data_IF_655469640809
#
_entry.id   IF_655469640809
#
_cell.length_a   1.000
_cell.length_b   1.000
_cell.length_c   1.000
_cell.angle_alpha   90.00
_cell.angle_beta   90.00
_cell.angle_gamma   90.00
#
_symmetry.space_group_name_H-M   'P 1'
#
loop_
_entity.id
_entity.type
_entity.pdbx_description
1 polymer ?
#
# COMPACT_ATOMS: atom_id res chain seq x y z
N UNK A 1 18.73 6.48 -10.74
CA UNK A 1 18.29 5.70 -9.47
C UNK A 1 16.72 6.96 -9.18
N UNK A 2 16.63 8.12 -10.02
CA UNK A 2 14.94 8.50 -9.68
C UNK A 2 14.47 7.81 -9.99
N UNK A 3 14.37 6.63 -11.33
CA UNK A 3 13.51 6.30 -12.14
C UNK A 3 12.59 4.71 -11.05
N UNK A 4 13.57 4.40 -10.40
CA UNK A 4 12.86 3.54 -9.39
C UNK A 4 12.18 4.13 -8.46
N UNK A 5 12.70 4.86 -7.67
CA UNK A 5 11.88 5.79 -6.61
C UNK A 5 10.62 6.18 -6.80
N UNK A 6 10.42 6.54 -8.37
CA UNK A 6 9.41 7.29 -9.07
C UNK A 6 7.99 6.29 -9.12
N UNK A 7 8.79 4.80 -9.78
CA UNK A 7 8.19 3.59 -10.20
C UNK A 7 7.48 2.83 -8.48
N UNK A 8 8.07 2.87 -7.54
CA UNK A 8 7.94 2.57 -5.96
C UNK A 8 6.52 3.45 -5.64
N UNK A 9 7.13 5.00 -5.94
CA UNK A 9 5.93 5.82 -5.53
C UNK A 9 4.91 5.80 -6.53
N UNK A 10 4.74 5.62 -7.76
CA UNK A 10 3.79 5.31 -8.40
C UNK A 10 3.01 3.99 -7.95
N UNK A 11 3.31 3.15 -7.68
CA UNK A 11 3.15 1.48 -7.46
C UNK A 11 1.79 1.88 -5.77
N UNK A 12 2.59 2.38 -4.70
CA UNK A 12 2.20 2.76 -3.62
C UNK A 12 0.98 3.65 -3.64
N UNK A 13 1.03 4.97 -4.90
CA UNK A 13 -0.31 4.98 -5.02
C UNK A 13 -0.90 4.81 -5.11
N UNK A 14 -0.82 4.04 -6.41
CA UNK A 14 -1.96 2.38 -6.85
C UNK A 14 -3.17 1.67 -6.50
N UNK A 15 -2.10 1.24 -4.92
CA UNK A 15 -1.90 0.11 -4.25
C UNK A 15 -3.27 1.20 -3.03
N UNK A 16 -2.72 2.51 -2.61
CA UNK A 16 -3.25 3.15 -1.51
C UNK A 16 -5.16 3.41 -2.72
N UNK A 17 -5.27 3.80 -3.81
CA UNK A 17 -6.30 3.91 -4.21
C UNK A 17 -7.15 3.21 -4.30
N UNK A 18 -6.54 1.55 -4.84
CA UNK A 18 -7.06 0.18 -5.03
C UNK A 18 -7.60 -0.05 -3.31
N UNK A 19 -7.00 0.24 -2.64
CA UNK A 19 -7.08 -0.33 -0.55
C UNK A 19 -8.61 0.87 -0.63
N UNK A 20 -8.78 2.13 -0.89
CA UNK A 20 -9.95 2.84 -0.69
C UNK A 20 -11.04 2.56 -1.19
N UNK A 21 -10.60 2.03 -2.74
CA UNK A 21 -11.63 1.17 -3.40
C UNK A 21 -12.47 0.19 -2.91
N UNK A 22 -11.28 -0.75 -2.45
CA UNK A 22 -11.95 -2.31 -1.96
C UNK A 22 -12.73 -1.39 -0.64
N UNK A 23 -12.15 -0.97 0.24
CA UNK A 23 -13.01 -0.69 1.78
C UNK A 23 -14.36 -0.22 1.30
N UNK A 24 -14.38 0.81 -0.02
CA UNK A 24 -16.15 0.97 -0.33
C UNK A 24 -16.76 0.28 -0.66
N UNK A 25 -16.31 -1.01 -1.71
CA UNK A 25 -17.12 -2.01 -1.85
C UNK A 25 -17.49 -2.49 -0.82
N UNK A 26 -16.68 -3.05 -0.08
CA UNK A 26 -16.92 -3.62 0.99
C UNK A 26 -17.85 -3.13 1.75
N UNK A 27 -17.67 -1.65 2.72
CA UNK A 27 -18.58 -1.44 3.33
C UNK A 27 -19.90 -0.86 3.24
N UNK A 28 -20.63 -1.66 0.80
CA UNK A 28 -21.36 -1.70 0.42
C UNK A 28 -22.23 -3.50 0.79
N UNK A 29 -21.29 -3.99 0.58
CA UNK A 29 -21.82 -5.53 1.19
C UNK A 29 -22.35 -6.26 -0.37
N UNK A 30 -22.15 -5.78 -1.47
CA UNK A 30 -22.72 -6.23 -2.65
C UNK A 30 -21.88 -7.18 -3.31
N UNK A 31 -20.76 -7.19 -3.07
CA UNK A 31 -19.37 -7.72 -3.76
C UNK A 31 -19.02 -8.91 -2.75
N UNK A 32 -18.99 -9.72 -3.53
CA UNK A 32 -18.10 -11.38 -2.67
C UNK A 32 -17.05 -11.26 -2.82
N UNK A 33 -15.65 -10.63 -3.72
CA UNK A 33 -14.33 -10.27 -3.95
C UNK A 33 -14.36 -9.22 -3.12
N UNK A 34 -15.01 -7.84 -2.70
CA UNK A 34 -14.29 -7.11 -2.31
C UNK A 34 -13.41 -7.40 -1.06
N UNK A 35 -13.60 -8.42 0.17
CA UNK A 35 -12.89 -9.20 0.61
C UNK A 35 -11.32 -10.01 0.10
N UNK A 36 -11.55 -10.24 -0.58
CA UNK A 36 -10.63 -11.28 -1.58
C UNK A 36 -9.78 -9.63 -1.87
N UNK A 37 -10.11 -9.48 -3.06
CA UNK A 37 -9.46 -7.82 -3.13
C UNK A 37 -8.43 -6.92 -2.03
N UNK A 38 -9.33 -6.48 -1.07
CA UNK A 38 -9.03 -6.07 -0.07
C UNK A 38 -7.90 -6.60 0.91
N UNK A 39 -8.07 -8.14 0.49
CA UNK A 39 -6.72 -8.99 1.91
C UNK A 39 -5.30 -9.18 0.66
N UNK A 40 -5.92 -9.54 -0.72
CA UNK A 40 -4.42 -9.27 -2.21
C UNK A 40 -4.03 -7.94 -2.02
N UNK A 41 -4.40 -6.61 -1.64
CA UNK A 41 -4.07 -5.49 -1.58
C UNK A 41 -3.17 -5.33 -0.17
N UNK A 42 -3.61 -5.31 0.59
CA UNK A 42 -2.98 -5.06 1.85
C UNK A 42 -2.09 -6.36 1.49
N UNK A 43 -1.82 -6.93 1.25
CA UNK A 43 -0.95 -8.30 1.04
C UNK A 43 0.02 -7.51 0.24
N UNK A 44 -0.39 -7.21 -0.89
CA UNK A 44 1.21 -6.71 -2.04
C UNK A 44 1.50 -5.22 -1.10
N UNK A 45 0.86 -4.38 -0.50
CA UNK A 45 1.56 -2.96 0.24
C UNK A 45 2.34 -3.57 1.20
N UNK A 46 1.94 -4.16 1.52
CA UNK A 46 3.48 -4.76 3.00
C UNK A 46 4.23 -5.46 2.40
N UNK A 47 4.06 -6.32 0.91
CA UNK A 47 5.87 -7.14 0.54
C UNK A 47 6.22 -5.48 -0.12
N UNK A 48 5.84 -4.49 -0.88
CA UNK A 48 6.43 -3.08 -1.43
C UNK A 48 7.09 -2.75 -0.33
N UNK A 49 6.77 -2.13 1.30
CA UNK A 49 6.78 -1.98 2.26
C UNK A 49 7.98 -2.58 3.08
N UNK A 50 8.14 -3.77 2.52
CA UNK A 50 8.99 -4.53 3.84
C UNK A 50 10.24 -4.41 3.84
N UNK A 51 11.09 -4.17 2.39
CA UNK A 51 12.55 -3.57 2.14
C UNK A 51 12.72 -2.32 2.39
N UNK A 52 11.81 -1.10 2.76
CA UNK A 52 12.10 -0.10 3.38
C UNK A 52 12.27 -0.30 4.97
N UNK A 53 11.25 -0.78 5.25
CA UNK A 53 11.49 -1.15 7.03
C UNK A 53 12.74 -2.30 7.49
N UNK A 54 13.22 -2.69 6.77
CA UNK A 54 14.63 -3.61 6.83
C UNK A 54 15.37 -2.82 6.68
N UNK A 55 15.59 -1.27 6.15
CA UNK A 55 16.88 -0.35 5.68
C UNK A 55 17.23 0.60 6.70
N UNK A 56 17.59 0.64 7.78
CA UNK A 56 18.12 1.13 8.41
C UNK A 56 18.04 3.02 8.45
N UNK A 57 18.49 3.16 7.38
CA UNK A 57 18.14 4.43 7.05
C UNK A 57 16.71 5.25 6.05
N UNK A 58 15.74 4.10 6.40
CA UNK A 58 13.94 4.56 6.53
C UNK A 58 14.02 5.38 8.07
N UNK A 59 13.99 4.75 8.59
CA UNK A 59 13.63 5.24 10.32
C UNK A 59 13.76 6.91 10.08
N UNK A 60 14.15 7.47 9.88
CA UNK A 60 13.04 9.12 8.98
C UNK A 60 12.31 9.11 8.17
N UNK A 61 11.93 8.32 7.12
CA UNK A 61 10.88 8.05 6.60
C UNK A 61 9.51 7.43 7.53
N UNK A 62 9.93 6.42 8.86
CA UNK A 62 8.90 5.80 9.53
C UNK A 62 8.66 7.36 10.27
N UNK A 63 9.50 7.82 11.20
CA UNK A 63 9.19 8.98 12.33
C UNK A 63 8.53 9.59 11.47
N UNK A 64 8.31 10.43 10.42
CA UNK A 64 7.42 11.29 9.56
C UNK A 64 6.03 10.75 9.13
N UNK A 65 6.01 9.42 8.99
CA UNK A 65 5.00 8.66 9.19
C UNK A 65 3.86 8.58 10.43
N UNK A 66 4.48 8.82 11.73
CA UNK A 66 3.69 8.69 12.76
C UNK A 66 2.82 9.73 13.16
N UNK A 67 3.28 10.96 12.62
CA UNK A 67 2.34 12.00 12.51
C UNK A 67 0.64 11.77 11.89
#
# INVERSE_FOLDING_TARGET
MSSMVDHLVAEVLALDVKLLACQARLAVSTDSEALHDLRTTVRRLRSVLRPLRENPSAAELEDAAKA
#
